data_IF_173743271109
#
_entry.id   IF_173743271109
#
_cell.length_a   1.000
_cell.length_b   1.000
_cell.length_c   1.000
_cell.angle_alpha   90.00
_cell.angle_beta   90.00
_cell.angle_gamma   90.00
#
_symmetry.space_group_name_H-M   'P 1'
#
loop_
_entity.id
_entity.type
_entity.pdbx_description
1 polymer ?
#
# COMPACT_ATOMS: atom_id res chain seq x y z
N UNK A 1 24.80 5.17 6.73
CA UNK A 1 24.06 3.50 7.59
C UNK A 1 24.68 2.39 6.80
N UNK A 2 26.16 2.34 7.68
CA UNK A 2 27.06 0.85 6.78
C UNK A 2 26.39 -0.30 8.59
N UNK A 3 25.67 -0.65 7.52
CA UNK A 3 25.30 -2.32 8.14
C UNK A 3 26.49 -3.15 7.67
N UNK A 4 27.49 -3.11 8.90
CA UNK A 4 28.60 -4.54 9.25
C UNK A 4 28.01 -4.94 10.25
N UNK A 5 28.18 -6.42 10.55
CA UNK A 5 28.60 -6.98 11.98
C UNK A 5 29.46 -6.37 12.36
N UNK A 6 29.00 -5.96 14.04
CA UNK A 6 29.79 -5.61 14.85
C UNK A 6 31.15 -5.98 15.34
N UNK A 7 31.57 -7.74 14.95
CA UNK A 7 32.11 -7.78 15.03
C UNK A 7 33.85 -7.43 14.09
N UNK A 8 33.00 -7.77 12.86
CA UNK A 8 34.03 -6.81 11.71
C UNK A 8 34.48 -5.57 11.94
N UNK A 9 33.31 -4.88 12.15
CA UNK A 9 33.72 -3.48 12.49
C UNK A 9 34.79 -2.97 13.52
N UNK A 10 34.72 -3.94 14.68
CA UNK A 10 35.95 -3.64 15.70
C UNK A 10 36.97 -4.53 15.34
N UNK A 11 36.80 -5.06 14.48
CA UNK A 11 38.42 -5.29 13.79
C UNK A 11 39.09 -4.62 12.88
N UNK A 12 38.16 -4.12 11.98
CA UNK A 12 38.68 -2.90 11.35
C UNK A 12 39.28 -1.73 11.85
N UNK A 13 38.56 -1.59 13.23
CA UNK A 13 38.53 -0.40 13.45
C UNK A 13 40.32 -0.58 14.71
N UNK A 14 40.03 -1.85 15.06
CA UNK A 14 41.41 -2.11 15.58
C UNK A 14 42.70 -2.16 14.62
N UNK A 15 42.40 -2.56 13.39
CA UNK A 15 43.59 -2.03 12.38
C UNK A 15 44.19 -1.21 11.98
N UNK A 16 42.78 -0.08 11.80
CA UNK A 16 43.37 1.13 12.03
C UNK A 16 43.88 2.16 13.00
N UNK A 17 43.90 1.43 14.38
CA UNK A 17 43.97 2.18 15.17
C UNK A 17 45.71 1.53 15.44
N UNK A 18 45.86 0.37 14.96
CA UNK A 18 47.63 -0.20 14.91
C UNK A 18 48.35 0.17 14.16
N UNK A 19 47.47 0.57 12.75
CA UNK A 19 48.47 1.38 11.25
C UNK A 19 48.56 2.70 12.24
N UNK A 20 47.79 3.19 12.86
CA UNK A 20 47.82 4.77 13.30
C UNK A 20 49.11 4.73 14.00
N UNK A 21 48.66 4.02 15.58
CA UNK A 21 50.03 3.73 16.17
C UNK A 21 51.23 3.70 15.37
N UNK A 22 51.72 2.85 14.63
CA UNK A 22 52.60 2.34 13.88
C UNK A 22 53.03 2.89 12.78
N UNK A 23 52.05 3.83 12.14
CA UNK A 23 52.70 5.30 11.87
C UNK A 23 53.31 6.57 12.49
N UNK A 24 52.43 6.82 13.77
CA UNK A 24 52.88 8.12 14.61
C UNK A 24 54.22 7.89 15.34
N UNK A 25 54.86 6.27 15.80
CA UNK A 25 56.21 5.42 16.19
C UNK A 25 57.18 5.81 14.10
N UNK A 26 56.61 5.79 13.55
CA UNK A 26 57.91 6.32 12.82
C UNK A 26 57.83 7.50 12.27
N UNK A 27 56.56 8.89 12.11
CA UNK A 27 56.95 9.58 12.42
C UNK A 27 57.55 10.30 13.54
N UNK A 28 57.25 10.19 14.72
CA UNK A 28 58.37 10.94 15.97
C UNK A 28 59.38 10.38 15.65
N UNK A 29 59.99 9.09 15.41
CA UNK A 29 61.70 8.39 14.96
C UNK A 29 62.21 9.33 13.87
N UNK A 30 61.56 9.29 12.77
CA UNK A 30 61.69 10.48 11.65
C UNK A 30 62.15 11.74 12.01
N UNK A 31 61.33 12.75 12.87
CA UNK A 31 61.67 14.26 13.14
C UNK A 31 63.28 13.79 14.14
N UNK A 32 63.95 13.00 13.97
CA UNK A 32 64.86 13.40 15.34
C UNK A 32 66.09 13.07 14.00
N UNK A 33 66.49 12.53 13.03
CA UNK A 33 67.71 12.61 12.33
C UNK A 33 67.41 13.43 10.83
N UNK A 34 68.83 13.50 10.76
CA UNK A 34 68.73 14.35 9.10
C UNK A 34 69.03 13.54 7.98
N UNK A 35 68.61 14.04 6.54
CA UNK A 35 68.13 13.16 5.64
C UNK A 35 68.98 12.19 4.96
N UNK A 36 68.61 10.87 4.70
CA UNK A 36 69.22 10.00 3.84
C UNK A 36 69.94 8.71 3.79
N UNK A 37 70.32 8.94 5.32
CA UNK A 37 70.72 7.16 5.85
C UNK A 37 69.72 6.85 6.57
N UNK A 38 68.70 5.95 6.49
CA UNK A 38 67.64 5.35 7.00
C UNK A 38 67.94 4.01 7.15
N UNK A 39 68.27 3.50 8.41
CA UNK A 39 68.87 2.28 9.15
C UNK A 39 67.97 1.36 8.43
N UNK A 40 68.36 -0.05 8.56
CA UNK A 40 67.78 -1.09 8.00
C UNK A 40 66.77 -1.43 8.82
N UNK A 41 66.76 -0.61 10.32
CA UNK A 41 65.36 -1.54 11.54
C UNK A 41 64.22 -0.28 10.74
N UNK A 42 64.38 0.94 10.50
CA UNK A 42 63.74 2.10 9.78
C UNK A 42 62.73 1.32 8.30
N UNK A 43 64.12 0.42 7.67
CA UNK A 43 63.49 0.18 6.11
C UNK A 43 62.76 -1.00 6.46
N UNK A 44 62.99 -1.79 7.42
CA UNK A 44 61.44 -2.64 7.80
C UNK A 44 60.40 -2.03 8.34
N UNK A 45 60.44 -1.25 9.38
CA UNK A 45 58.95 -0.40 9.66
C UNK A 45 58.59 -0.29 8.60
N UNK A 46 58.76 0.72 7.55
CA UNK A 46 58.10 1.24 7.08
C UNK A 46 57.56 -0.09 5.71
N UNK A 47 58.78 -0.88 5.66
CA UNK A 47 57.33 -2.20 4.51
C UNK A 47 56.94 -2.65 5.17
N UNK A 48 56.48 -3.08 6.93
CA UNK A 48 55.75 -3.60 7.52
C UNK A 48 54.62 -2.44 7.24
N UNK A 49 54.36 -0.85 7.38
CA UNK A 49 53.51 -0.57 7.43
C UNK A 49 53.06 0.07 6.11
N UNK A 50 53.65 0.08 5.01
CA UNK A 50 53.31 -0.76 3.37
C UNK A 50 52.32 -1.96 3.40
N UNK A 51 52.89 -2.84 3.64
CA UNK A 51 52.49 -4.04 3.67
C UNK A 51 50.67 -4.07 4.86
N UNK A 52 50.73 -3.53 5.85
CA UNK A 52 49.63 -3.13 7.00
C UNK A 52 48.74 -2.41 5.71
N UNK A 53 49.35 -1.01 5.75
CA UNK A 53 48.28 -0.41 4.57
C UNK A 53 47.13 -1.01 3.37
N UNK A 54 48.25 -1.97 2.60
CA UNK A 54 47.52 -3.31 1.78
C UNK A 54 46.83 -3.87 2.10
N UNK A 55 46.98 -4.68 3.79
CA UNK A 55 45.93 -5.97 3.73
C UNK A 55 44.59 -4.94 4.23
N UNK A 56 44.93 -3.79 4.58
CA UNK A 56 43.57 -2.84 5.27
C UNK A 56 42.97 -2.14 4.01
N UNK A 57 43.52 -2.29 3.24
CA UNK A 57 42.30 -1.45 1.99
C UNK A 57 41.96 -2.81 1.19
N UNK A 58 42.17 -4.10 1.53
CA UNK A 58 41.66 -5.47 0.94
C UNK A 58 40.39 -5.62 1.98
N UNK A 59 40.56 -5.51 3.21
CA UNK A 59 39.67 -5.39 4.25
C UNK A 59 38.76 -4.48 4.17
N UNK A 60 38.95 -3.43 3.63
CA UNK A 60 37.67 -2.37 3.28
C UNK A 60 37.31 -2.64 2.44
N UNK A 61 37.99 -3.18 1.23
CA UNK A 61 37.25 -3.51 -0.33
C UNK A 61 36.15 -4.63 0.44
N UNK A 62 36.51 -5.24 0.69
CA UNK A 62 35.62 -6.68 0.92
C UNK A 62 34.31 -6.03 2.06
N UNK A 63 34.72 -5.31 2.93
CA UNK A 63 33.62 -4.57 4.05
C UNK A 63 32.44 -3.90 3.04
N UNK A 64 33.29 -3.17 1.42
CA UNK A 64 32.13 -2.52 0.85
C UNK A 64 31.49 -2.87 0.02
N UNK A 65 32.04 -4.27 -0.75
CA UNK A 65 31.03 -5.44 -1.45
C UNK A 65 29.95 -6.18 -0.57
N UNK A 66 30.68 -6.11 0.36
CA UNK A 66 29.20 -6.82 1.33
C UNK A 66 28.29 -6.18 2.33
N UNK A 67 28.34 -4.68 2.20
CA UNK A 67 27.56 -3.56 2.29
C UNK A 67 26.56 -3.34 1.12
N UNK A 68 27.74 -3.52 0.30
CA UNK A 68 26.34 -3.41 -1.20
C UNK A 68 25.36 -4.39 -1.42
N UNK A 69 26.23 -5.94 -1.25
CA UNK A 69 25.59 -7.21 -1.12
C UNK A 69 23.92 -6.94 -0.55
N UNK A 70 24.39 -6.37 0.64
CA UNK A 70 23.42 -6.34 1.81
C UNK A 70 22.03 -5.74 1.48
N UNK A 71 22.86 -4.25 0.64
CA UNK A 71 21.81 -3.02 0.20
C UNK A 71 20.90 -3.83 -1.26
N UNK A 72 21.36 -4.73 -1.93
CA UNK A 72 20.95 -4.99 -2.79
C UNK A 72 20.02 -6.28 -2.05
N UNK A 73 20.22 -7.09 -1.12
CA UNK A 73 19.55 -8.63 -1.02
C UNK A 73 18.14 -7.74 0.12
N UNK A 74 18.18 -7.05 0.66
CA UNK A 74 17.01 -6.04 1.30
C UNK A 74 16.39 -5.76 0.12
N UNK A 75 16.70 -4.50 -0.79
CA UNK A 75 15.72 -4.50 -2.08
C UNK A 75 15.30 -5.73 -2.35
N UNK A 76 15.89 -6.80 -3.28
CA UNK A 76 15.19 -8.09 -3.33
C UNK A 76 13.82 -8.24 -2.46
N UNK A 77 14.37 -8.21 -1.08
CA UNK A 77 13.36 -8.78 0.13
C UNK A 77 12.42 -7.88 -0.26
N UNK A 78 12.14 -6.44 -0.30
CA UNK A 78 10.95 -5.73 -0.41
C UNK A 78 10.60 -5.72 -1.62
N UNK A 79 10.73 -6.39 -2.96
CA UNK A 79 10.39 -6.62 -4.22
C UNK A 79 9.53 -7.74 -3.85
N UNK A 80 9.97 -8.56 -3.41
CA UNK A 80 9.27 -10.13 -3.09
C UNK A 80 7.92 -9.45 -2.31
N UNK A 81 6.91 -9.44 -3.17
CA UNK A 81 5.15 -9.15 -2.40
C UNK A 81 4.91 -10.36 -1.29
N UNK A 82 5.68 -11.40 -1.25
CA UNK A 82 4.99 -12.37 -0.62
C UNK A 82 6.49 -12.83 0.10
N UNK A 83 6.41 -13.31 1.51
CA UNK A 83 7.24 -13.54 2.28
C UNK A 83 7.50 -15.26 2.40
N UNK A 84 6.39 -15.97 1.45
CA UNK A 84 6.71 -17.44 1.35
C UNK A 84 7.72 -17.66 0.19
N UNK A 85 8.45 -16.71 -0.58
CA UNK A 85 9.18 -17.15 -1.58
C UNK A 85 10.23 -17.71 -0.37
N UNK A 86 10.73 -18.97 -1.14
CA UNK A 86 12.11 -19.39 -0.48
C UNK A 86 13.42 -18.82 -0.37
N UNK A 87 13.59 -17.71 -1.36
CA UNK A 87 14.75 -16.93 -1.21
C UNK A 87 15.01 -15.99 -0.43
N UNK A 88 13.54 -15.87 0.15
CA UNK A 88 13.39 -14.10 1.32
C UNK A 88 14.18 -14.95 2.78
N UNK A 89 13.41 -15.94 3.30
CA UNK A 89 14.11 -16.91 4.08
C UNK A 89 15.47 -17.03 4.23
N UNK A 90 16.08 -17.45 3.04
CA UNK A 90 18.06 -17.69 2.83
C UNK A 90 18.38 -15.90 2.92
N UNK A 91 18.04 -14.97 2.54
CA UNK A 91 18.57 -13.76 2.83
C UNK A 91 18.11 -13.55 3.78
N UNK A 92 17.10 -13.26 5.01
CA UNK A 92 16.80 -12.81 6.41
C UNK A 92 17.34 -13.68 7.17
N UNK A 93 17.83 -15.07 6.98
CA UNK A 93 18.77 -16.26 7.76
C UNK A 93 20.72 -14.90 7.72
N UNK A 94 20.69 -15.03 6.48
CA UNK A 94 22.12 -14.24 6.19
C UNK A 94 22.18 -13.17 7.09
N UNK A 95 20.87 -12.30 7.77
CA UNK A 95 21.18 -10.98 8.22
C UNK A 95 20.98 -11.04 9.81
N UNK A 96 20.93 -12.00 10.22
CA UNK A 96 20.95 -12.49 11.46
C UNK A 96 19.47 -11.70 12.43
N UNK A 97 20.16 -11.42 13.39
CA UNK A 97 19.22 -10.57 14.18
C UNK A 97 18.34 -9.67 13.78
N UNK A 98 19.05 -8.79 12.88
CA UNK A 98 18.00 -7.83 11.98
C UNK A 98 17.28 -8.37 10.36
N UNK A 99 17.40 -9.91 10.50
CA UNK A 99 16.50 -10.95 9.38
C UNK A 99 15.47 -10.88 10.08
N UNK A 100 15.66 -11.64 11.35
CA UNK A 100 14.50 -11.71 12.32
C UNK A 100 13.49 -10.93 12.79
N UNK A 101 13.86 -9.85 12.97
CA UNK A 101 12.97 -8.59 13.33
C UNK A 101 12.35 -8.34 11.90
N UNK A 102 13.13 -8.16 10.60
CA UNK A 102 12.16 -7.88 9.54
C UNK A 102 11.40 -8.92 9.00
N UNK A 103 11.25 -10.13 9.14
CA UNK A 103 11.05 -11.46 9.16
C UNK A 103 9.38 -11.54 9.94
N UNK A 104 9.74 -10.83 11.59
CA UNK A 104 8.57 -10.49 12.09
C UNK A 104 7.69 -9.66 11.71
N UNK A 105 8.02 -8.43 11.56
CA UNK A 105 7.80 -7.37 10.84
C UNK A 105 6.31 -7.95 9.50
N UNK A 106 7.12 -8.65 9.12
CA UNK A 106 6.48 -8.92 7.69
C UNK A 106 5.80 -9.72 7.53
N UNK A 107 5.69 -10.86 8.72
CA UNK A 107 4.49 -11.92 8.75
C UNK A 107 3.71 -11.05 9.64
N UNK A 108 3.77 -10.44 10.62
CA UNK A 108 2.63 -9.42 10.88
C UNK A 108 1.59 -8.74 10.26
N UNK A 109 2.32 -7.97 9.04
CA UNK A 109 1.61 -7.46 8.00
C UNK A 109 0.91 -8.56 6.69
N UNK A 110 1.50 -9.29 6.58
CA UNK A 110 0.69 -10.56 5.99
C UNK A 110 -0.37 -11.28 6.71
N UNK A 111 0.10 -11.17 8.31
CA UNK A 111 -1.56 -11.76 9.24
C UNK A 111 -2.87 -10.69 8.50
N UNK A 112 -2.05 -9.44 8.83
CA UNK A 112 -3.12 -8.21 9.08
C UNK A 112 -3.52 -8.23 7.51
N UNK A 113 -3.12 -8.62 6.46
CA UNK A 113 -3.45 -8.41 4.92
C UNK A 113 -4.00 -9.44 4.97
N UNK A 114 -3.74 -11.06 4.95
CA UNK A 114 -5.00 -11.93 5.16
C UNK A 114 -6.27 -11.73 6.31
N UNK A 115 -6.30 -11.18 7.35
CA UNK A 115 -7.27 -10.56 8.31
C UNK A 115 -8.17 -10.00 7.21
N UNK A 116 -7.27 -8.55 6.70
CA UNK A 116 -8.51 -7.93 5.80
C UNK A 116 -9.13 -8.16 4.63
N UNK A 117 -8.47 -9.02 3.86
CA UNK A 117 -8.89 -9.98 2.74
C UNK A 117 -9.89 -10.47 2.83
N UNK A 118 -10.03 -11.28 4.12
CA UNK A 118 -11.12 -12.60 4.63
C UNK A 118 -12.37 -11.48 5.54
N UNK A 119 -12.02 -10.48 5.90
CA UNK A 119 -13.33 -9.22 6.57
C UNK A 119 -13.78 -8.94 4.96
N UNK A 120 -13.30 -8.53 3.84
CA UNK A 120 -13.21 -8.14 3.05
C UNK A 120 -14.45 -9.46 1.98
N UNK A 121 -13.97 -10.02 1.91
CA UNK A 121 -14.52 -11.64 1.37
C UNK A 121 -15.77 -11.92 1.98
N UNK A 122 -15.92 -11.97 3.36
CA UNK A 122 -16.85 -12.46 4.22
C UNK A 122 -18.02 -10.84 4.12
N UNK A 123 -17.29 -10.01 3.91
CA UNK A 123 -18.76 -8.40 3.71
C UNK A 123 -19.09 -8.86 2.14
N UNK A 124 -18.61 -9.12 1.39
CA UNK A 124 -18.74 -9.31 0.23
C UNK A 124 -20.25 -10.55 0.05
N UNK A 125 -19.72 -11.02 0.47
CA UNK A 125 -20.34 -13.00 0.61
C UNK A 125 -21.85 -12.27 1.31
N UNK A 126 -21.74 -11.75 2.50
CA UNK A 126 -22.85 -10.63 3.49
C UNK A 126 -23.73 -9.71 2.12
N UNK A 127 -22.80 -9.38 1.61
CA UNK A 127 -24.01 -7.84 0.99
C UNK A 127 -23.97 -9.07 -0.56
N UNK A 128 -23.77 -9.91 -1.18
CA UNK A 128 -24.64 -10.71 -1.99
C UNK A 128 -25.57 -12.08 -1.44
N UNK A 129 -25.40 -12.02 -0.33
CA UNK A 129 -26.55 -12.76 0.73
C UNK A 129 -28.23 -11.67 0.87
N UNK A 130 -27.93 -11.04 1.03
CA UNK A 130 -28.53 -9.48 1.45
C UNK A 130 -29.16 -9.71 0.04
N UNK A 131 -28.71 -8.94 -1.26
CA UNK A 131 -28.84 -8.81 -2.27
C UNK A 131 -30.18 -9.90 -3.38
N UNK A 132 -29.43 -10.85 -2.98
CA UNK A 132 -30.16 -12.36 -3.10
C UNK A 132 -31.29 -12.84 -2.93
N UNK A 133 -31.50 -12.33 -1.51
CA UNK A 133 -32.56 -13.54 -0.58
C UNK A 133 -33.37 -12.30 0.09
N UNK A 134 -33.22 -10.96 0.02
CA UNK A 134 -34.51 -9.69 0.22
C UNK A 134 -35.30 -9.43 -0.38
N UNK A 135 -36.51 -9.64 0.29
CA UNK A 135 -37.98 -9.71 -0.12
C UNK A 135 -38.02 -8.25 -1.55
N UNK A 136 -37.65 -7.63 -1.03
CA UNK A 136 -38.13 -6.36 -1.51
C UNK A 136 -36.56 -5.30 -2.89
N UNK A 137 -37.17 -4.65 -3.38
CA UNK A 137 -36.17 -3.89 -4.50
C UNK A 137 -35.36 -3.02 -3.46
N UNK A 138 -34.23 -3.49 -3.38
CA UNK A 138 -33.14 -3.11 -2.71
C UNK A 138 -31.91 -2.66 -3.15
N UNK A 139 -31.24 -1.58 -2.91
CA UNK A 139 -29.95 -1.03 -2.82
C UNK A 139 -29.28 -0.49 -2.22
N UNK A 140 -27.78 -1.21 -2.09
CA UNK A 140 -26.88 -0.62 -1.31
C UNK A 140 -26.09 0.37 -1.68
N UNK A 141 -25.35 1.27 -1.13
CA UNK A 141 -24.61 2.57 -1.39
C UNK A 141 -23.40 2.61 -0.61
N UNK A 142 -22.28 3.34 -1.04
CA UNK A 142 -20.94 4.03 -0.04
C UNK A 142 -22.11 5.42 0.13
N UNK A 143 -21.38 6.27 0.97
CA UNK A 143 -21.46 7.27 1.75
C UNK A 143 -21.37 8.19 0.62
N UNK A 144 -20.27 8.02 -0.48
CA UNK A 144 -20.26 8.64 -2.10
C UNK A 144 -21.31 8.41 -3.00
N UNK A 145 -22.27 7.71 -2.79
CA UNK A 145 -23.07 7.25 -3.57
C UNK A 145 -22.55 5.98 -4.35
N UNK A 146 -21.76 5.75 -4.37
CA UNK A 146 -21.31 4.24 -5.51
C UNK A 146 -22.43 3.41 -5.32
N UNK A 147 -22.79 2.51 -6.09
CA UNK A 147 -23.58 1.22 -5.63
C UNK A 147 -23.05 -0.15 -5.60
N UNK A 148 -22.80 -0.91 -4.10
CA UNK A 148 -22.10 -1.79 -3.87
C UNK A 148 -22.92 -2.83 -4.24
N UNK A 149 -24.60 -2.77 -4.20
CA UNK A 149 -24.72 -4.06 -4.26
C UNK A 149 -26.38 -3.55 -4.26
N UNK A 150 -27.19 -4.41 -5.64
CA UNK A 150 -28.37 -4.45 -5.51
C UNK A 150 -29.15 -5.92 -6.03
N UNK A 151 -30.24 -5.47 -5.67
CA UNK A 151 -31.17 -7.28 -5.38
C UNK A 151 -31.57 -7.00 -6.67
N UNK A 152 -32.00 -8.35 -6.99
CA UNK A 152 -32.41 -9.37 -8.41
C UNK A 152 -33.48 -8.55 -8.71
N UNK A 153 -34.68 -8.49 -8.12
CA UNK A 153 -35.95 -7.91 -8.43
C UNK A 153 -35.39 -6.13 -8.80
N UNK A 154 -34.63 -5.75 -8.11
CA UNK A 154 -34.22 -4.12 -8.70
C UNK A 154 -33.63 -4.00 -9.95
N UNK A 155 -32.96 -5.39 -9.96
CA UNK A 155 -31.93 -5.45 -11.15
C UNK A 155 -32.41 -5.99 -12.40
N UNK A 156 -33.15 -6.70 -12.10
CA UNK A 156 -34.07 -7.17 -13.12
C UNK A 156 -35.53 -6.07 -13.69
N UNK A 157 -35.76 -4.85 -12.57
CA UNK A 157 -36.31 -3.80 -12.96
C UNK A 157 -35.66 -2.48 -13.74
N UNK A 158 -34.48 -2.53 -13.47
CA UNK A 158 -33.40 -1.71 -13.96
C UNK A 158 -32.70 -1.88 -15.74
N UNK A 159 -32.84 -3.08 -15.79
CA UNK A 159 -31.70 -3.72 -16.63
C UNK A 159 -30.02 -3.36 -16.31
N UNK A 160 -29.88 -3.39 -15.20
CA UNK A 160 -28.68 -2.99 -14.71
C UNK A 160 -28.23 -4.37 -14.59
N UNK A 161 -26.76 -4.68 -15.25
CA UNK A 161 -25.30 -5.20 -14.33
C UNK A 161 -24.72 -4.62 -13.31
N UNK A 162 -24.71 -5.35 -12.24
CA UNK A 162 -23.43 -4.85 -11.17
C UNK A 162 -22.37 -5.33 -11.78
N UNK A 163 -21.30 -3.83 -11.99
CA UNK A 163 -19.89 -3.37 -12.23
C UNK A 163 -19.85 -2.58 -13.33
N UNK A 164 -20.86 -1.66 -13.56
CA UNK A 164 -20.72 -0.34 -14.14
C UNK A 164 -20.42 0.72 -12.71
N UNK A 165 -19.77 1.43 -13.08
CA UNK A 165 -19.07 2.43 -12.10
C UNK A 165 -20.48 3.65 -11.71
N UNK A 166 -21.70 2.85 -11.74
CA UNK A 166 -22.86 3.89 -11.83
C UNK A 166 -22.83 4.54 -10.27
N UNK A 167 -23.62 5.56 -9.86
CA UNK A 167 -24.15 6.30 -9.08
C UNK A 167 -25.42 6.01 -8.82
N UNK A 168 -25.84 6.43 -7.37
CA UNK A 168 -27.23 5.77 -7.05
C UNK A 168 -27.90 7.74 -7.56
N UNK A 169 -27.21 8.54 -7.58
CA UNK A 169 -27.71 9.88 -8.43
C UNK A 169 -28.26 10.03 -10.05
N UNK A 170 -27.01 8.55 -10.41
CA UNK A 170 -27.49 8.50 -12.00
C UNK A 170 -28.87 7.51 -12.91
N UNK A 171 -29.11 6.92 -11.16
CA UNK A 171 -30.65 6.19 -11.53
C UNK A 171 -31.95 6.60 -10.57
N UNK A 172 -31.03 7.81 -9.88
CA UNK A 172 -32.94 8.63 -8.81
C UNK A 172 -31.87 10.05 -9.06
N UNK A 173 -32.19 10.78 -10.04
CA UNK A 173 -31.30 12.12 -10.04
C UNK A 173 -31.97 12.91 -9.14
N UNK A 174 -33.13 12.88 -8.95
CA UNK A 174 -34.09 13.78 -7.88
C UNK A 174 -33.59 13.22 -6.28
N UNK A 175 -33.04 12.68 -6.33
CA UNK A 175 -32.83 12.24 -4.79
C UNK A 175 -31.10 12.83 -4.48
N UNK A 176 -31.60 13.88 -3.56
CA UNK A 176 -30.70 15.05 -2.69
C UNK A 176 -29.54 14.22 -2.12
N UNK A 177 -28.79 13.21 -2.36
CA UNK A 177 -27.88 12.86 -1.79
C UNK A 177 -27.39 12.99 -0.52
N UNK A 178 -26.22 13.91 -1.20
CA UNK A 178 -25.72 15.38 0.21
C UNK A 178 -26.47 15.69 1.47
N UNK A 179 -27.90 15.96 1.05
CA UNK A 179 -28.61 16.43 2.24
C UNK A 179 -29.34 15.27 3.01
N UNK A 180 -29.43 14.36 2.40
CA UNK A 180 -29.86 13.17 2.89
C UNK A 180 -28.77 12.40 3.98
N UNK A 181 -27.59 12.30 3.69
CA UNK A 181 -26.56 11.98 4.33
C UNK A 181 -26.36 12.32 5.58
N UNK A 182 -26.53 14.28 5.32
CA UNK A 182 -25.98 14.99 6.57
C UNK A 182 -27.15 14.77 7.79
N UNK A 183 -28.19 14.76 7.06
CA UNK A 183 -29.44 14.31 8.24
C UNK A 183 -29.19 12.82 8.52
N UNK A 184 -28.90 11.72 7.92
CA UNK A 184 -28.60 10.84 9.06
C UNK A 184 -27.60 10.65 9.50
N UNK A 185 -26.54 11.23 9.31
CA UNK A 185 -25.41 11.62 10.26
C UNK A 185 -26.17 12.18 11.71
N UNK A 186 -26.40 13.11 11.31
CA UNK A 186 -27.21 13.71 12.46
C UNK A 186 -28.19 13.39 13.43
N UNK A 187 -28.91 12.75 12.79
CA UNK A 187 -30.18 12.54 13.00
C UNK A 187 -30.37 10.52 13.68
N UNK A 188 -29.27 10.14 12.86
CA UNK A 188 -28.93 8.32 13.00
C UNK A 188 -30.25 7.70 13.20
N UNK A 189 -30.75 8.32 12.19
CA UNK A 189 -32.63 7.65 12.35
C UNK A 189 -32.89 7.18 10.17
N UNK A 190 -33.94 6.52 10.36
CA UNK A 190 -34.08 6.08 9.08
C UNK A 190 -34.55 7.02 8.09
N UNK A 191 -34.49 7.59 7.12
CA UNK A 191 -34.83 8.37 6.53
C UNK A 191 -36.17 7.72 5.48
N UNK A 192 -37.16 8.82 5.21
CA UNK A 192 -38.18 8.68 4.40
C UNK A 192 -38.71 9.93 3.45
N UNK A 193 -38.31 9.51 2.30
CA UNK A 193 -38.67 10.38 1.12
C UNK A 193 -39.84 10.63 1.70
N UNK A 194 -40.01 12.36 1.34
CA UNK A 194 -41.25 13.66 1.61
C UNK A 194 -41.97 13.97 0.88
N UNK A 195 -41.80 13.36 -0.51
CA UNK A 195 -42.91 12.68 -1.45
C UNK A 195 -43.23 11.16 -2.16
N UNK A 196 -44.06 10.71 -1.35
CA UNK A 196 -44.82 9.72 -1.76
C UNK A 196 -43.67 8.57 -0.83
N UNK A 197 -43.89 8.03 0.14
CA UNK A 197 -43.08 6.85 1.41
C UNK A 197 -42.45 6.04 0.51
N UNK A 198 -42.38 5.66 -1.09
CA UNK A 198 -41.43 4.43 -1.53
C UNK A 198 -40.38 4.67 -1.42
N UNK A 199 -39.73 5.61 -1.17
CA UNK A 199 -37.90 5.66 -0.78
C UNK A 199 -37.53 5.14 0.96
N UNK A 200 -37.15 4.62 1.31
CA UNK A 200 -36.59 4.29 2.45
C UNK A 200 -35.09 3.86 2.66
N UNK A 201 -34.47 4.90 3.56
CA UNK A 201 -32.91 5.03 3.13
C UNK A 201 -32.93 3.99 4.95
N UNK A 202 -32.11 3.43 4.72
CA UNK A 202 -31.27 2.80 6.61
C UNK A 202 -29.90 2.91 6.02
N UNK A 203 -29.77 3.75 7.60
CA UNK A 203 -27.88 4.11 7.56
C UNK A 203 -27.17 2.97 8.37
N UNK A 204 -26.30 2.49 8.02
CA UNK A 204 -25.40 1.42 8.70
C UNK A 204 -24.34 2.22 9.13
N UNK A 205 -24.26 2.42 10.53
CA UNK A 205 -22.97 2.86 11.20
C UNK A 205 -21.58 1.63 11.62
N UNK A 206 -20.53 2.55 11.62
CA UNK A 206 -19.15 1.52 11.88
C UNK A 206 -19.56 1.64 13.53
N UNK A 207 -18.62 0.69 13.59
CA UNK A 207 -18.39 0.44 15.53
C UNK A 207 -17.80 1.94 15.51
N UNK A 208 -17.22 2.84 15.16
CA UNK A 208 -16.98 4.18 15.75
C UNK A 208 -18.34 5.02 15.26
N UNK A 209 -19.38 5.08 15.07
CA UNK A 209 -20.41 5.47 14.90
C UNK A 209 -20.21 6.55 13.70
N UNK A 210 -19.27 6.37 12.84
CA UNK A 210 -19.51 6.57 11.82
C UNK A 210 -20.46 6.50 10.78
N UNK A 211 -20.51 7.12 9.83
CA UNK A 211 -22.11 6.41 8.90
C UNK A 211 -21.40 5.74 7.82
N UNK A 212 -21.19 4.64 7.59
CA UNK A 212 -20.54 3.46 6.40
C UNK A 212 -21.34 2.84 5.42
N UNK A 213 -22.54 2.65 5.21
CA UNK A 213 -23.39 2.61 4.25
C UNK A 213 -24.83 3.17 4.19
N UNK A 214 -25.47 3.35 3.37
CA UNK A 214 -26.93 3.09 3.05
C UNK A 214 -27.70 2.21 2.50
N UNK A 215 -28.50 1.61 3.16
CA UNK A 215 -29.71 1.19 2.35
C UNK A 215 -30.77 1.09 2.23
N UNK A 216 -31.01 1.14 0.66
CA UNK A 216 -32.24 1.77 0.05
C UNK A 216 -32.98 1.15 -0.31
N UNK A 217 -34.46 0.97 0.34
CA UNK A 217 -35.21 0.19 -0.14
C UNK A 217 -36.59 1.44 -1.02
N UNK A 218 -37.34 0.62 -2.24
CA UNK A 218 -37.56 1.07 -2.86
C UNK A 218 -38.91 0.11 -3.35
N UNK A 219 -40.38 0.96 -3.04
CA UNK A 219 -41.68 0.47 -3.08
C UNK A 219 -41.98 -0.24 -4.61
N UNK A 220 -42.03 -1.13 -4.79
CA UNK A 220 -42.09 -2.07 -6.22
C UNK A 220 -42.97 -1.19 -7.31
N UNK A 221 -44.17 -0.48 -6.84
CA UNK A 221 -45.43 0.10 -7.33
C UNK A 221 -44.40 1.51 -8.22
N UNK A 222 -43.61 2.35 -7.69
CA UNK A 222 -43.10 3.79 -7.72
C UNK A 222 -41.88 3.37 -8.61
N UNK A 223 -41.42 2.05 -8.80
CA UNK A 223 -40.14 2.24 -9.91
C UNK A 223 -40.47 2.20 -11.05
N UNK A 224 -42.00 1.45 -11.48
CA UNK A 224 -41.95 1.82 -12.65
C UNK A 224 -42.68 2.93 -13.15
N UNK A 225 -43.32 3.33 -12.45
CA UNK A 225 -43.92 4.83 -12.71
C UNK A 225 -42.39 5.90 -13.28
N UNK A 226 -41.42 5.71 -12.22
CA UNK A 226 -40.22 7.08 -13.17
C UNK A 226 -39.18 6.43 -13.78
N UNK A 227 -39.01 4.93 -14.11
CA UNK A 227 -38.58 4.32 -15.53
C UNK A 227 -39.46 4.83 -16.69
N UNK A 228 -40.35 4.77 -16.50
CA UNK A 228 -41.76 5.35 -17.55
C UNK A 228 -41.28 7.25 -17.69
N UNK A 229 -41.16 7.69 -16.94
CA UNK A 229 -41.12 9.09 -17.03
C UNK A 229 -39.24 9.61 -17.43
N UNK A 230 -38.12 8.89 -17.26
CA UNK A 230 -36.77 8.98 -17.57
C UNK A 230 -36.66 7.66 -18.40
N UNK A 231 -37.21 7.40 -19.57
CA UNK A 231 -36.86 6.43 -20.73
C UNK A 231 -34.88 6.75 -20.65
N UNK A 232 -34.16 5.60 -20.79
CA UNK A 232 -32.75 5.19 -20.75
C UNK A 232 -32.31 5.87 -21.97
N UNK A 233 -33.06 6.44 -22.81
CA UNK A 233 -32.69 7.49 -23.52
C UNK A 233 -31.89 8.72 -23.70
N UNK A 234 -31.82 9.12 -22.39
CA UNK A 234 -30.53 9.73 -22.11
C UNK A 234 -28.82 9.49 -22.07
N UNK A 235 -29.14 7.85 -21.87
CA UNK A 235 -27.32 7.40 -21.63
C UNK A 235 -26.79 7.25 -22.84
N UNK A 236 -27.34 6.78 -24.25
CA UNK A 236 -27.10 6.79 -25.56
C UNK A 236 -26.83 8.54 -26.17
N UNK A 237 -27.51 9.66 -25.71
CA UNK A 237 -26.90 11.18 -25.93
C UNK A 237 -25.76 11.53 -25.47
N UNK A 238 -25.45 11.06 -24.34
CA UNK A 238 -24.35 11.29 -23.52
C UNK A 238 -22.90 10.74 -24.02
N UNK A 239 -22.73 9.09 -24.47
CA UNK A 239 -21.80 8.23 -25.24
C UNK A 239 -21.68 9.05 -26.71
N UNK A 240 -23.05 9.58 -27.66
CA UNK A 240 -22.68 9.91 -28.63
C UNK A 240 -21.98 10.97 -28.76
N UNK A 241 -22.18 12.44 -27.98
CA UNK A 241 -21.99 13.64 -27.74
C UNK A 241 -20.58 13.51 -27.61
N UNK A 242 -19.99 12.46 -26.77
CA UNK A 242 -18.57 12.52 -26.23
C UNK A 242 -17.79 11.90 -27.60
N UNK A 243 -18.55 11.10 -28.28
CA UNK A 243 -17.69 10.33 -29.68
C UNK A 243 -17.86 11.10 -30.92
N UNK A 244 -19.17 12.48 -30.83
CA UNK A 244 -18.88 13.14 -31.89
C UNK A 244 -17.34 14.41 -31.59
N UNK A 245 -17.48 14.88 -30.23
CA UNK A 245 -16.59 15.72 -29.72
C UNK A 245 -15.08 15.24 -29.81
N UNK A 246 -15.03 13.87 -30.01
CA UNK A 246 -13.38 13.26 -30.61
C UNK A 246 -13.30 12.85 -31.68
N UNK A 247 -14.10 12.88 -32.39
CA UNK A 247 -14.01 13.04 -33.86
C UNK A 247 -14.03 14.59 -34.74
N UNK A 248 -14.12 15.54 -33.84
CA UNK A 248 -14.25 17.04 -34.35
C UNK A 248 -12.86 17.32 -33.77
N UNK A 249 -12.05 16.78 -32.96
CA UNK A 249 -10.70 17.03 -32.11
C UNK A 249 -9.56 16.66 -32.87
N UNK A 250 -9.62 15.81 -33.84
CA UNK A 250 -8.95 15.14 -34.61
C UNK A 250 -8.40 15.28 -36.28
N UNK A 251 -9.51 16.32 -36.67
CA UNK A 251 -9.78 17.03 -37.89
C UNK A 251 -9.20 18.40 -38.24
N UNK A 252 -8.56 19.43 -37.33
CA UNK A 252 -7.50 20.35 -37.51
C UNK A 252 -6.08 20.34 -37.04
#
# INVERSE_FOLDING_TARGET
MILVKRKRLIISFLMILGSLVLFLLISIDSFSEAPLNISIEKQQVVYWGVVTILFQTLVFLSLFIDQRKLVSDLKKIASYKDLNHPQSAKILDQLDEIGQVIYSILNDFNKLLELRLNRITAFNKVLKIVCEEYPEPLLITDTMGSILGISQKLSDKLNLSIGSDLKINDIFPDLKLAEILVFLEKNREIWRGETNSAEICTPIFDKNGNLNLCIWEFEATHISQKIISNPVNNISKRTLNSFKGFLKRKGK
#
